data_IF_307320058087
#
_entry.id   IF_307320058087
#
_cell.length_a   1.000
_cell.length_b   1.000
_cell.length_c   1.000
_cell.angle_alpha   90.00
_cell.angle_beta   90.00
_cell.angle_gamma   90.00
#
_symmetry.space_group_name_H-M   'P 1'
#
loop_
_entity.id
_entity.type
_entity.pdbx_description
1 polymer ?
#
# COMPACT_ATOMS: atom_id res chain seq x y z
N UNK A 1 -9.41 5.49 -10.35
CA UNK A 1 -8.19 5.75 -9.62
C UNK A 1 -7.76 5.32 -7.78
N UNK A 2 -6.78 4.32 -8.28
CA UNK A 2 -6.36 3.30 -7.51
C UNK A 2 -5.38 3.70 -6.12
N UNK A 3 -4.81 4.61 -6.80
CA UNK A 3 -3.74 5.39 -6.39
C UNK A 3 -4.01 6.82 -5.32
N UNK A 4 -3.23 6.55 -3.96
CA UNK A 4 -3.67 7.25 -2.82
C UNK A 4 -2.48 7.35 -2.21
N UNK A 5 -2.06 9.11 -2.23
CA UNK A 5 -1.03 10.18 -1.49
C UNK A 5 -1.38 10.55 -0.37
N UNK A 6 -0.46 10.57 0.22
CA UNK A 6 -0.77 11.30 2.30
C UNK A 6 0.76 11.72 2.81
N UNK A 7 1.10 12.11 3.57
CA UNK A 7 2.54 12.92 4.57
C UNK A 7 2.12 12.49 5.91
N UNK A 8 2.90 11.67 6.28
CA UNK A 8 3.04 11.42 7.96
C UNK A 8 4.12 10.65 8.52
N UNK A 9 4.09 10.74 9.49
CA UNK A 9 5.52 10.22 10.11
C UNK A 9 5.43 9.42 10.98
N UNK A 10 3.81 8.64 10.75
CA UNK A 10 3.53 7.54 11.77
C UNK A 10 4.19 6.10 11.44
N UNK A 11 4.60 6.20 9.95
CA UNK A 11 4.52 4.58 9.52
C UNK A 11 6.50 4.83 9.48
N UNK A 12 7.55 5.74 9.95
CA UNK A 12 8.28 5.83 9.84
C UNK A 12 9.28 4.56 10.21
N UNK A 13 10.36 4.03 9.49
CA UNK A 13 10.98 2.83 9.81
C UNK A 13 11.85 2.36 10.86
N UNK A 14 11.12 1.20 11.42
CA UNK A 14 12.02 0.69 13.00
C UNK A 14 12.95 0.35 12.60
N UNK A 15 13.45 -0.51 11.61
CA UNK A 15 14.25 -1.63 11.14
C UNK A 15 15.58 -0.65 10.46
N UNK A 16 16.78 -0.55 11.01
CA UNK A 16 17.72 -0.19 10.19
C UNK A 16 17.92 -0.24 8.71
N UNK A 17 18.60 0.80 8.18
CA UNK A 17 18.84 1.18 6.81
C UNK A 17 18.92 -0.10 5.98
N UNK A 18 19.85 -0.95 6.49
CA UNK A 18 20.51 -2.07 5.60
C UNK A 18 19.72 -3.37 6.28
N UNK A 19 18.37 -2.86 6.83
CA UNK A 19 17.14 -4.11 6.68
C UNK A 19 16.23 -3.88 5.73
N UNK A 20 16.56 -2.46 4.89
CA UNK A 20 15.51 -2.06 4.25
C UNK A 20 15.57 -3.18 2.92
N UNK A 21 14.44 -3.45 2.11
CA UNK A 21 14.92 -3.81 0.77
C UNK A 21 15.37 -2.90 -0.06
N UNK A 22 15.76 -1.72 -0.06
CA UNK A 22 16.71 -0.96 -0.93
C UNK A 22 16.52 0.48 -0.08
N UNK A 23 18.07 1.07 -0.18
CA UNK A 23 17.90 2.36 0.65
C UNK A 23 17.07 3.46 0.00
N UNK A 24 16.00 4.14 0.57
CA UNK A 24 15.27 4.99 0.84
C UNK A 24 14.28 4.45 0.41
N UNK A 25 14.27 3.02 0.58
CA UNK A 25 12.45 2.92 -0.02
C UNK A 25 12.16 1.72 1.18
N UNK A 26 11.02 2.20 2.10
CA UNK A 26 10.15 2.29 3.11
C UNK A 26 8.68 1.97 2.80
N UNK A 27 8.42 1.16 3.48
CA UNK A 27 6.86 0.78 3.99
C UNK A 27 6.00 -0.46 4.34
N UNK A 28 7.25 -1.53 4.90
CA UNK A 28 7.46 -2.29 6.21
C UNK A 28 5.74 -2.14 6.72
N UNK A 29 6.17 -0.94 7.86
CA UNK A 29 5.40 -0.35 8.85
C UNK A 29 4.13 0.06 8.43
N UNK A 30 3.86 0.95 7.29
CA UNK A 30 2.47 1.21 6.54
C UNK A 30 1.87 0.12 6.19
N UNK A 31 2.80 -1.17 5.40
CA UNK A 31 1.75 -2.49 4.99
C UNK A 31 1.58 -3.49 6.12
N UNK A 32 2.03 -3.65 7.03
CA UNK A 32 1.97 -4.32 8.33
C UNK A 32 0.69 -3.70 9.00
N UNK A 33 0.66 -2.10 9.14
CA UNK A 33 -0.67 -1.86 9.95
C UNK A 33 -1.55 -1.56 9.17
N UNK A 34 -1.53 -1.85 7.63
CA UNK A 34 -3.02 -1.65 6.86
C UNK A 34 -3.51 -3.29 6.95
N UNK A 35 -2.64 -4.13 6.34
CA UNK A 35 -2.83 -5.41 6.87
C UNK A 35 -4.02 -5.82 8.23
N UNK A 36 -3.49 -5.22 9.63
CA UNK A 36 -4.15 -5.14 10.36
C UNK A 36 -5.43 -4.18 10.76
N UNK A 37 -5.33 -3.19 9.93
CA UNK A 37 -6.99 -2.33 9.39
C UNK A 37 -7.59 -2.71 8.86
N UNK A 38 -7.02 -3.48 7.39
CA UNK A 38 -7.71 -4.19 7.23
C UNK A 38 -8.58 -5.79 7.51
N UNK A 39 -7.70 -6.09 8.31
CA UNK A 39 -8.23 -7.29 9.02
C UNK A 39 -9.09 -6.76 10.19
N UNK A 40 -9.00 -6.15 10.89
CA UNK A 40 -10.49 -5.26 11.52
C UNK A 40 -11.67 -5.22 10.72
N UNK A 41 -11.94 -4.51 9.51
CA UNK A 41 -12.55 -4.58 8.54
C UNK A 41 -13.25 -6.52 7.92
N UNK A 42 -12.75 -7.23 8.46
CA UNK A 42 -12.46 -8.77 7.46
C UNK A 42 -11.94 -8.98 6.46
N UNK A 43 -10.93 -8.11 6.23
CA UNK A 43 -10.10 -8.07 4.78
C UNK A 43 -9.00 -8.98 5.06
N UNK A 44 -9.01 -9.67 4.97
CA UNK A 44 -7.49 -10.24 5.49
C UNK A 44 -6.75 -10.53 4.04
N UNK A 45 -5.51 -9.62 4.44
CA UNK A 45 -4.39 -10.20 3.83
C UNK A 45 -3.31 -10.86 3.81
N UNK A 46 -2.42 -11.06 2.98
CA UNK A 46 -0.94 -11.60 3.28
C UNK A 46 -0.15 -11.08 4.40
N UNK A 47 0.82 -11.25 4.71
CA UNK A 47 2.05 -10.57 5.57
C UNK A 47 2.51 -9.83 4.56
N UNK A 48 3.68 -8.47 5.15
CA UNK A 48 4.21 -7.55 4.16
C UNK A 48 5.08 -8.63 3.69
N UNK A 49 5.40 -8.08 2.03
CA UNK A 49 6.35 -8.83 1.30
C UNK A 49 7.45 -7.72 0.48
N UNK A 50 8.64 -7.53 0.86
CA UNK A 50 9.35 -6.70 0.46
C UNK A 50 9.78 -6.87 -0.68
N UNK A 51 10.02 -5.88 -1.96
CA UNK A 51 10.48 -5.27 -3.24
C UNK A 51 11.38 -4.34 -3.72
N UNK A 52 11.85 -4.06 -4.58
CA UNK A 52 12.93 -3.17 -4.82
C UNK A 52 12.40 -1.44 -4.86
N UNK A 53 10.97 -1.28 -5.06
CA UNK A 53 10.45 -0.40 -4.95
C UNK A 53 9.79 -0.11 -3.62
N UNK A 54 9.53 -0.93 -2.47
CA UNK A 54 8.35 -0.76 -1.43
C UNK A 54 8.39 -2.10 -0.50
N UNK A 55 7.15 -2.15 -0.25
CA UNK A 55 6.33 -3.20 0.44
C UNK A 55 4.63 -3.51 -0.46
N UNK A 56 4.34 -4.42 0.03
CA UNK A 56 3.07 -5.08 -0.44
C UNK A 56 2.57 -5.85 0.26
N UNK A 57 0.80 -6.23 0.25
CA UNK A 57 0.34 -7.05 0.70
C UNK A 57 -0.59 -7.43 0.01
N UNK A 58 -1.30 -9.09 -0.09
CA UNK A 58 -2.13 -9.34 -1.25
C UNK A 58 -3.52 -9.72 -0.90
N UNK A 59 -4.22 -9.56 -1.65
CA UNK A 59 -5.82 -9.68 -0.72
C UNK A 59 -6.28 -11.12 -2.12
N UNK A 60 -7.16 -11.28 -1.49
CA UNK A 60 -7.63 -13.07 -2.49
C UNK A 60 -9.34 -13.07 -2.04
N UNK A 61 -10.15 -13.14 -3.12
CA UNK A 61 -11.10 -13.04 -2.99
C UNK A 61 -11.67 -13.74 -4.34
N UNK A 62 -12.44 -15.07 -4.00
CA UNK A 62 -12.50 -16.35 -5.09
C UNK A 62 -11.32 -16.31 -6.36
N UNK A 63 -11.10 -15.43 -7.17
CA UNK A 63 -10.29 -16.05 -8.39
C UNK A 63 -9.57 -14.40 -8.46
N UNK A 64 -9.59 -13.73 -7.87
CA UNK A 64 -9.19 -12.38 -7.72
C UNK A 64 -7.95 -11.65 -6.89
N UNK A 65 -6.93 -12.05 -7.24
CA UNK A 65 -5.99 -11.41 -6.50
C UNK A 65 -5.79 -10.12 -6.75
N UNK A 66 -5.22 -8.99 -5.80
CA UNK A 66 -5.16 -7.97 -5.45
C UNK A 66 -3.68 -7.75 -4.96
N UNK A 67 -2.90 -6.88 -5.33
CA UNK A 67 -2.07 -6.36 -4.18
C UNK A 67 -1.81 -5.00 -4.20
N UNK A 68 -1.80 -4.28 -2.89
CA UNK A 68 -1.71 -3.43 -2.29
C UNK A 68 -0.12 -2.84 -1.73
N UNK A 69 0.13 -2.02 -2.48
CA UNK A 69 1.63 -1.56 -2.94
C UNK A 69 1.67 -0.49 -1.57
N UNK A 70 2.86 0.07 -0.99
CA UNK A 70 3.18 0.67 -0.10
C UNK A 70 4.74 1.51 -0.28
N UNK A 71 4.70 2.07 -0.14
CA UNK A 71 6.18 3.20 -1.00
C UNK A 71 6.24 4.53 -0.25
N UNK A 72 7.54 4.97 0.19
CA UNK A 72 7.88 5.85 0.52
C UNK A 72 8.61 6.91 -0.45
N UNK A 73 8.07 8.17 -0.64
CA UNK A 73 8.76 9.35 -1.77
C UNK A 73 9.70 9.93 -0.76
N UNK A 74 11.08 9.19 -0.65
CA UNK A 74 11.70 10.21 0.48
C UNK A 74 13.15 9.46 -0.19
N UNK A 75 14.13 10.28 0.25
CA UNK A 75 16.20 9.54 0.47
C UNK A 75 16.38 8.59 1.02
N UNK A 76 17.06 8.16 0.70
CA UNK A 76 17.83 7.18 2.32
C UNK A 76 18.37 7.53 3.09
N UNK A 77 17.88 7.49 4.39
CA UNK A 77 17.81 8.01 5.55
C UNK A 77 16.90 8.80 5.92
N UNK A 78 15.94 9.64 5.38
CA UNK A 78 15.30 10.58 5.27
C UNK A 78 14.02 9.96 6.37
N UNK A 79 13.83 8.73 6.56
CA UNK A 79 12.90 7.83 7.38
C UNK A 79 13.24 7.97 8.76
N UNK A 80 14.55 8.08 9.10
CA UNK A 80 14.87 7.69 10.63
C UNK A 80 15.05 9.58 10.89
N UNK A 81 14.79 10.51 10.40
CA UNK A 81 14.75 11.75 10.77
C UNK A 81 13.56 12.08 11.80
N UNK A 82 12.75 11.58 11.71
CA UNK A 82 11.20 11.45 12.69
C UNK A 82 10.44 12.51 12.15
N UNK A 83 11.11 12.69 10.59
CA UNK A 83 9.64 14.18 10.30
C UNK A 83 8.77 12.89 9.22
N UNK A 84 8.31 13.75 8.89
CA UNK A 84 6.43 13.37 8.01
C UNK A 84 6.97 12.58 6.44
N UNK A 85 7.18 11.27 6.26
CA UNK A 85 7.10 11.14 4.70
C UNK A 85 6.21 11.24 3.98
N UNK A 86 6.59 11.73 2.05
CA UNK A 86 4.87 11.52 1.30
C UNK A 86 5.17 9.74 1.25
N UNK A 87 3.93 9.07 1.42
CA UNK A 87 3.36 8.07 1.09
C UNK A 87 2.91 7.38 0.23
N UNK A 88 3.12 6.53 -0.93
CA UNK A 88 1.79 6.29 -1.78
C UNK A 88 1.51 4.89 -1.74
N UNK A 89 0.54 4.72 -1.92
CA UNK A 89 -0.56 3.53 -1.93
C UNK A 89 -1.11 2.92 -2.99
N UNK A 90 -0.78 2.18 -3.66
CA UNK A 90 -1.49 1.87 -4.62
C UNK A 90 -2.23 0.56 -4.60
N UNK A 91 -3.20 -0.06 -5.44
CA UNK A 91 -4.14 -1.00 -5.54
C UNK A 91 -4.05 -1.57 -6.80
N UNK A 92 -3.34 -2.53 -7.44
CA UNK A 92 -3.51 -3.03 -8.75
C UNK A 92 -3.79 -4.81 -8.58
N UNK A 93 -4.79 -5.25 -9.42
CA UNK A 93 -5.34 -6.69 -9.66
C UNK A 93 -3.93 -7.68 -10.03
N UNK A 94 -3.65 -8.19 -9.65
CA UNK A 94 -2.32 -9.17 -10.14
C UNK A 94 -3.08 -10.53 -10.91
N UNK A 95 -2.68 -10.03 -12.50
CA UNK A 95 -3.22 -10.76 -13.49
C UNK A 95 -2.30 -11.78 -13.53
N UNK A 96 -2.52 -13.11 -13.72
CA UNK A 96 -1.93 -14.86 -14.49
C UNK A 96 -2.18 -13.87 -16.18
N UNK A 97 -1.58 -15.01 -16.92
CA UNK A 97 -1.67 -14.60 -18.04
C UNK A 97 -2.97 -15.37 -18.45
N UNK A 98 -3.88 -16.03 -17.74
CA UNK A 98 -4.86 -16.76 -18.31
C UNK A 98 -6.19 -15.82 -17.99
N UNK A 99 -5.69 -14.54 -17.45
CA UNK A 99 -6.78 -13.52 -17.12
C UNK A 99 -6.64 -12.39 -17.65
N UNK A 100 -5.46 -11.65 -18.25
CA UNK A 100 -5.11 -10.82 -19.40
C UNK A 100 -6.23 -11.26 -20.47
N UNK A 101 -6.40 -12.07 -20.95
CA UNK A 101 -7.79 -12.00 -22.19
C UNK A 101 -9.43 -11.79 -21.79
N UNK A 102 -9.34 -11.44 -19.93
CA UNK A 102 -10.72 -10.76 -19.81
C UNK A 102 -10.69 -10.30 -18.27
N UNK A 103 -10.31 -8.87 -19.17
CA UNK A 103 -10.72 -7.68 -17.95
C UNK A 103 -12.14 -7.87 -17.51
N UNK A 104 -12.35 -8.28 -16.13
CA UNK A 104 -13.16 -8.47 -15.26
C UNK A 104 -13.72 -7.37 -14.62
N UNK A 105 -14.95 -7.21 -14.66
CA UNK A 105 -15.91 -6.25 -13.46
C UNK A 105 -15.39 -6.03 -12.35
N UNK A 106 -15.34 -7.53 -11.55
CA UNK A 106 -15.41 -7.86 -10.62
C UNK A 106 -14.04 -7.33 -9.45
N UNK A 107 -12.67 -7.48 -10.57
CA UNK A 107 -11.57 -6.70 -10.11
C UNK A 107 -11.84 -5.53 -9.78
N UNK A 108 -12.49 -4.37 -10.43
CA UNK A 108 -12.87 -3.39 -10.00
C UNK A 108 -13.63 -2.86 -8.97
N UNK A 109 -14.43 -4.00 -8.83
CA UNK A 109 -15.33 -4.32 -7.30
C UNK A 109 -14.41 -4.45 -6.02
N UNK A 110 -13.55 -5.05 -6.36
CA UNK A 110 -12.58 -5.16 -5.62
C UNK A 110 -11.71 -4.47 -5.07
N UNK A 111 -10.95 -3.97 -6.23
CA UNK A 111 -9.87 -2.35 -5.62
C UNK A 111 -10.73 -1.15 -5.27
N UNK A 112 -12.36 -1.03 -5.81
CA UNK A 112 -13.09 0.12 -4.57
C UNK A 112 -13.34 -0.07 -3.41
N UNK A 113 -13.72 -1.57 -3.33
CA UNK A 113 -13.62 -1.81 -1.87
C UNK A 113 -12.83 -1.55 -1.16
N UNK A 114 -11.29 -2.33 -1.34
CA UNK A 114 -10.08 -1.82 -0.68
C UNK A 114 -9.46 -0.25 -0.70
N UNK A 115 -10.07 0.32 -1.78
CA UNK A 115 -9.63 1.68 -1.62
C UNK A 115 -10.68 2.51 -0.36
N UNK A 116 -11.37 2.16 -0.75
CA UNK A 116 -12.73 2.68 0.39
C UNK A 116 -12.57 2.28 1.87
N UNK A 117 -11.75 1.40 2.26
CA UNK A 117 -11.32 0.89 3.38
C UNK A 117 -10.13 1.08 4.01
N UNK A 118 -9.34 1.46 2.85
CA UNK A 118 -7.98 2.06 3.07
C UNK A 118 -8.11 3.58 3.29
N UNK A 119 -9.25 4.17 2.56
CA UNK A 119 -8.94 5.64 2.89
C UNK A 119 -9.77 5.94 4.31
N UNK A 120 -10.78 5.09 4.63
CA UNK A 120 -11.47 5.04 5.78
C UNK A 120 -10.38 4.78 7.59
N UNK A 121 -9.32 3.64 6.94
CA UNK A 121 -8.39 3.46 8.12
C UNK A 121 -7.66 4.51 8.17
N UNK A 122 -6.92 5.31 7.02
CA UNK A 122 -6.25 6.31 7.42
C UNK A 122 -6.75 7.76 7.78
N UNK A 123 -7.98 7.96 7.38
CA UNK A 123 -8.59 9.41 7.92
C UNK A 123 -9.07 9.04 9.59
N UNK A 124 -9.52 7.51 9.61
CA UNK A 124 -9.68 7.37 11.51
C UNK A 124 -8.35 7.36 12.48
N UNK A 125 -7.11 8.09 11.57
CA UNK A 125 -5.64 8.12 12.53
C UNK A 125 -5.21 9.49 12.29
N UNK A 126 -6.50 10.56 11.61
CA UNK A 126 -6.42 12.13 11.65
C UNK A 126 -5.43 12.59 10.07
N UNK A 127 -5.15 11.36 9.58
CA UNK A 127 -4.49 11.22 8.25
C UNK A 127 -5.17 11.77 6.68
N UNK A 128 -4.78 12.92 5.94
CA UNK A 128 -5.73 13.68 4.70
C UNK A 128 -4.74 12.41 3.86
N UNK A 129 -5.39 12.22 2.83
CA UNK A 129 -5.96 11.59 1.88
C UNK A 129 -5.77 12.11 0.41
N UNK A 130 -4.79 12.38 -0.35
CA UNK A 130 -4.70 13.10 -2.05
C UNK A 130 -5.37 11.92 -2.63
N UNK A 131 -6.47 11.82 -3.63
CA UNK A 131 -6.50 10.89 -5.02
C UNK A 131 -5.07 11.37 -5.56
N UNK A 132 -3.89 10.39 -6.07
CA UNK A 132 -2.86 10.59 -6.78
C UNK A 132 -3.01 10.47 -8.38
N UNK A 133 -2.98 11.93 -8.42
CA UNK A 133 -2.95 12.64 -10.02
C UNK A 133 -1.72 11.74 -10.64
N UNK A 134 -1.58 11.83 -12.13
CA UNK A 134 -0.82 11.41 -13.17
C UNK A 134 0.47 12.07 -13.13
N UNK A 135 1.42 11.25 -12.75
CA UNK A 135 2.57 11.52 -13.11
C UNK A 135 2.81 11.16 -14.97
N UNK A 136 2.61 12.22 -15.56
CA UNK A 136 3.21 12.03 -17.02
C UNK A 136 3.96 11.52 -17.22
#
# INVERSE_FOLDING_TARGET
MNDLEFTTDRFLPFLPEDCQANPGVYGFELALWLSQALARAGLFTSYPVGEDWGWFIEYIEGEAEVMIGCSSQCEAGDGYGGQPVTWRVFIEPRRSFKQWLKRQPAESRIAAKLRTNIVAALRSEGIEVNAGGESG
#
